data_IF_629024735830
#
_entry.id   IF_629024735830
#
_cell.length_a   1.000
_cell.length_b   1.000
_cell.length_c   1.000
_cell.angle_alpha   90.00
_cell.angle_beta   90.00
_cell.angle_gamma   90.00
#
_symmetry.space_group_name_H-M   'P 1'
#
loop_
_entity.id
_entity.type
_entity.pdbx_description
1 polymer ?
#
# COMPACT_ATOMS: atom_id res chain seq x y z
N UNK A 1 -38.51 -38.24 58.16
CA UNK A 1 -38.76 -37.20 56.93
C UNK A 1 -37.84 -36.58 56.36
N UNK A 2 -37.83 -36.85 54.95
CA UNK A 2 -36.93 -36.70 53.75
C UNK A 2 -36.96 -35.20 53.15
N UNK A 3 -35.78 -34.39 53.65
CA UNK A 3 -35.04 -33.50 53.42
C UNK A 3 -34.34 -33.61 51.90
N UNK A 4 -34.80 -33.32 50.80
CA UNK A 4 -33.85 -33.75 49.49
C UNK A 4 -33.32 -32.69 49.19
N UNK A 5 -31.92 -32.99 49.12
CA UNK A 5 -30.78 -31.89 48.65
C UNK A 5 -30.77 -31.84 47.13
N UNK A 6 -31.78 -31.00 46.64
CA UNK A 6 -31.83 -30.21 45.47
C UNK A 6 -29.94 -30.46 44.84
N UNK A 7 -29.69 -31.56 44.29
CA UNK A 7 -28.41 -31.43 43.04
C UNK A 7 -29.00 -30.54 42.11
N UNK A 8 -28.24 -29.35 42.26
CA UNK A 8 -27.82 -27.92 40.92
C UNK A 8 -26.99 -29.27 39.97
N UNK A 9 -27.85 -29.07 38.83
CA UNK A 9 -26.77 -29.43 37.53
C UNK A 9 -26.31 -28.30 36.76
N UNK A 10 -24.93 -27.67 37.17
CA UNK A 10 -24.50 -26.75 36.56
C UNK A 10 -23.91 -27.21 35.34
N UNK A 11 -25.09 -26.99 34.26
CA UNK A 11 -24.87 -27.33 32.35
C UNK A 11 -23.24 -26.60 31.66
N UNK A 12 -22.29 -27.35 31.81
CA UNK A 12 -20.93 -26.57 31.12
C UNK A 12 -21.59 -26.37 29.42
N UNK A 13 -21.48 -25.00 29.41
CA UNK A 13 -21.80 -24.69 27.84
C UNK A 13 -20.71 -24.78 26.96
N UNK A 14 -20.40 -26.38 26.45
CA UNK A 14 -19.03 -26.08 25.60
C UNK A 14 -19.16 -24.76 24.22
N UNK A 15 -18.84 -23.72 24.12
CA UNK A 15 -18.83 -22.78 23.37
C UNK A 15 -18.19 -23.74 21.99
N UNK A 16 -18.92 -24.27 21.13
CA UNK A 16 -18.24 -24.40 19.69
C UNK A 16 -17.35 -23.41 19.50
N UNK A 17 -15.42 -23.63 19.40
CA UNK A 17 -14.64 -22.60 19.02
C UNK A 17 -15.41 -22.16 17.65
N UNK A 18 -15.59 -21.02 16.94
CA UNK A 18 -15.96 -20.35 16.00
C UNK A 18 -14.66 -21.07 14.93
N UNK A 19 -14.80 -21.79 14.16
CA UNK A 19 -13.54 -21.22 13.08
C UNK A 19 -13.55 -20.89 11.95
N UNK A 20 -12.90 -20.21 12.16
CA UNK A 20 -12.77 -18.71 11.43
C UNK A 20 -12.46 -18.95 9.64
N UNK A 21 -13.48 -18.77 8.69
CA UNK A 21 -13.15 -19.21 6.94
C UNK A 21 -12.01 -18.92 7.19
N UNK A 22 -10.85 -19.85 6.14
CA UNK A 22 -9.47 -19.93 5.74
C UNK A 22 -9.88 -18.41 4.16
N UNK A 23 -11.00 -18.57 4.04
CA UNK A 23 -10.93 -17.54 2.63
C UNK A 23 -11.30 -16.34 2.85
N UNK A 24 -10.67 -15.06 2.87
CA UNK A 24 -11.49 -14.06 2.77
C UNK A 24 -12.29 -13.43 1.99
N UNK A 25 -13.21 -12.96 2.15
CA UNK A 25 -14.38 -12.63 1.70
C UNK A 25 -15.01 -11.25 1.64
N UNK A 26 -15.39 -10.21 1.01
CA UNK A 26 -16.00 -9.30 0.65
C UNK A 26 -14.92 -7.99 0.77
N UNK A 27 -15.39 -6.22 1.11
CA UNK A 27 -14.30 -5.67 1.02
C UNK A 27 -13.14 -5.88 1.67
N UNK A 28 -13.11 -5.84 3.01
CA UNK A 28 -11.66 -6.04 3.48
C UNK A 28 -10.81 -7.57 2.87
N UNK A 29 -11.29 -7.97 2.88
CA UNK A 29 -10.93 -9.03 2.22
C UNK A 29 -9.10 -9.03 2.01
N UNK A 30 -8.53 -8.20 1.35
CA UNK A 30 -7.37 -7.99 0.90
C UNK A 30 -6.57 -7.67 2.76
N UNK A 31 -6.99 -7.03 3.33
CA UNK A 31 -6.59 -6.28 4.38
C UNK A 31 -6.44 -7.33 5.14
N UNK A 32 -7.51 -8.50 5.11
CA UNK A 32 -7.67 -9.33 6.36
C UNK A 32 -6.51 -10.19 6.20
N UNK A 33 -6.01 -10.61 5.41
CA UNK A 33 -5.24 -11.73 4.05
C UNK A 33 -3.86 -11.37 4.77
N UNK A 34 -3.60 -9.56 4.33
CA UNK A 34 -2.28 -8.74 4.71
C UNK A 34 -1.95 -8.71 6.08
N UNK A 35 -3.08 -8.79 7.03
CA UNK A 35 -3.33 -8.59 8.76
C UNK A 35 -2.56 -10.11 9.01
N UNK A 36 -3.34 -11.38 8.20
CA UNK A 36 -3.17 -12.74 8.63
C UNK A 36 -3.77 -13.57 9.46
N UNK A 37 -5.03 -12.36 9.35
CA UNK A 37 -6.40 -13.46 10.17
C UNK A 37 -7.07 -14.06 9.16
N UNK A 38 -6.34 -14.52 8.16
CA UNK A 38 -7.06 -15.23 7.06
C UNK A 38 -6.15 -15.71 6.22
N UNK A 39 -5.81 -17.07 5.24
CA UNK A 39 -5.10 -17.12 4.39
C UNK A 39 -4.96 -17.03 2.91
N UNK A 40 -6.37 -16.89 2.09
CA UNK A 40 -5.88 -16.26 0.73
C UNK A 40 -7.23 -15.70 1.06
N UNK A 41 -7.22 -14.90 -0.19
CA UNK A 41 -8.86 -14.14 -1.05
C UNK A 41 -9.34 -14.89 -1.47
N UNK A 42 -10.70 -14.49 -2.04
CA UNK A 42 -11.36 -15.44 -3.06
C UNK A 42 -11.20 -15.75 -4.07
N UNK A 43 -10.19 -14.64 -4.78
CA UNK A 43 -9.17 -14.82 -5.86
C UNK A 43 -8.22 -16.01 -5.85
N UNK A 44 -7.55 -16.31 -4.45
CA UNK A 44 -6.27 -17.10 -4.28
C UNK A 44 -5.24 -15.91 -4.10
N UNK A 45 -5.21 -14.49 -3.79
CA UNK A 45 -4.18 -13.79 -3.36
C UNK A 45 -3.91 -14.49 -1.84
N UNK A 46 -2.50 -14.37 -1.63
CA UNK A 46 -1.95 -15.02 -0.42
C UNK A 46 -1.58 -13.30 -0.66
N UNK A 47 -0.84 -13.49 1.07
CA UNK A 47 0.12 -12.07 1.82
C UNK A 47 0.93 -11.60 1.03
N UNK A 48 1.68 -12.69 0.19
CA UNK A 48 3.21 -12.40 -0.46
C UNK A 48 2.80 -11.69 -1.66
N UNK A 49 1.17 -11.90 -2.09
CA UNK A 49 1.27 -11.15 -3.49
C UNK A 49 1.09 -10.00 -3.19
N UNK A 50 -0.02 -9.01 -1.66
CA UNK A 50 -0.36 -8.30 -1.98
C UNK A 50 0.89 -7.12 -1.01
N UNK A 51 0.73 -6.03 -1.19
CA UNK A 51 1.61 -4.58 -0.96
C UNK A 51 0.78 -3.61 -0.77
N UNK A 52 1.43 -2.89 0.64
CA UNK A 52 0.79 -1.73 1.14
C UNK A 52 1.34 -0.38 0.00
N UNK A 53 0.78 0.26 -0.44
CA UNK A 53 0.61 1.29 -1.37
C UNK A 53 1.00 2.73 -0.52
N UNK A 54 1.44 3.99 -0.76
CA UNK A 54 1.67 5.00 -0.30
C UNK A 54 0.41 5.77 0.54
N UNK A 55 -0.44 5.35 -0.26
CA UNK A 55 -2.03 6.06 0.43
C UNK A 55 -2.67 4.86 1.34
N UNK A 56 -1.68 3.60 1.76
CA UNK A 56 -2.23 2.96 2.71
C UNK A 56 -3.20 2.06 2.37
N UNK A 57 -3.50 1.64 0.58
CA UNK A 57 -4.28 0.85 0.17
C UNK A 57 -3.62 -0.15 -0.36
N UNK A 58 -4.47 -1.44 0.41
CA UNK A 58 -3.70 -3.10 -0.07
C UNK A 58 -3.67 -3.30 -1.24
N UNK A 59 -3.10 -3.41 -2.36
CA UNK A 59 -3.33 -3.82 -3.31
C UNK A 59 -2.26 -4.65 -4.16
N UNK A 60 -2.36 -5.35 -5.01
CA UNK A 60 -1.64 -6.33 -5.25
C UNK A 60 -0.09 -6.45 -5.84
N UNK A 61 0.66 -6.88 -6.03
CA UNK A 61 1.93 -7.02 -5.98
C UNK A 61 2.29 -6.35 -7.37
N UNK A 62 1.69 -7.40 -8.22
CA UNK A 62 1.62 -7.71 -9.41
C UNK A 62 0.80 -5.81 -10.21
N UNK A 63 0.13 -6.00 -9.66
CA UNK A 63 -1.05 -4.27 -9.80
C UNK A 63 0.20 -3.06 -9.64
N UNK A 64 0.76 -3.24 -8.46
CA UNK A 64 2.10 -2.01 -8.19
C UNK A 64 3.26 -2.26 -9.06
N UNK A 65 3.46 -3.24 -9.50
CA UNK A 65 4.65 -3.39 -10.04
C UNK A 65 3.90 -2.98 -11.91
N UNK A 66 3.13 -2.97 -12.26
CA UNK A 66 2.51 -3.15 -13.68
C UNK A 66 2.33 -1.23 -13.67
N UNK A 67 1.63 -0.76 -12.33
CA UNK A 67 1.83 1.05 -12.40
C UNK A 67 2.66 1.70 -12.28
N UNK A 68 4.11 1.19 -12.14
CA UNK A 68 5.63 1.61 -12.40
C UNK A 68 5.93 1.26 -13.94
N UNK A 69 5.89 0.28 -14.27
CA UNK A 69 6.23 0.23 -15.40
C UNK A 69 5.52 1.15 -17.37
N UNK A 70 3.92 1.37 -16.12
CA UNK A 70 3.21 2.15 -17.16
C UNK A 70 3.92 3.37 -17.65
N UNK A 71 2.97 3.88 -18.80
CA UNK A 71 4.14 4.66 -19.72
C UNK A 71 3.93 5.87 -18.73
N UNK A 72 2.61 6.28 -17.95
CA UNK A 72 2.79 7.51 -17.11
C UNK A 72 3.96 7.41 -15.96
N UNK A 73 4.11 6.17 -15.26
CA UNK A 73 4.95 5.96 -14.38
C UNK A 73 6.67 6.42 -14.57
N UNK A 74 6.64 5.78 -16.07
CA UNK A 74 7.90 6.02 -17.05
C UNK A 74 8.39 7.87 -17.11
N UNK A 75 7.04 7.64 -17.66
CA UNK A 75 7.34 10.06 -17.65
C UNK A 75 7.81 10.26 -16.26
N UNK A 76 6.56 10.09 -15.47
CA UNK A 76 7.22 10.62 -13.35
C UNK A 76 8.23 10.53 -13.47
N UNK A 77 8.45 9.23 -13.57
CA UNK A 77 10.32 8.86 -12.97
C UNK A 77 11.52 9.18 -13.74
N UNK A 78 11.03 9.87 -15.14
CA UNK A 78 12.31 10.18 -16.15
C UNK A 78 12.73 12.16 -15.39
N UNK A 79 11.27 12.41 -15.26
CA UNK A 79 11.42 13.81 -15.36
C UNK A 79 11.78 13.71 -13.67
N UNK A 80 11.93 13.36 -12.51
CA UNK A 80 12.49 13.24 -11.31
C UNK A 80 13.66 12.85 -11.57
N UNK A 81 14.40 11.79 -12.04
CA UNK A 81 15.70 12.15 -12.54
C UNK A 81 16.22 13.10 -12.93
N UNK A 82 15.40 14.14 -14.21
CA UNK A 82 16.30 15.07 -14.77
C UNK A 82 16.40 15.97 -13.99
N UNK A 83 15.25 16.61 -13.20
CA UNK A 83 15.13 17.08 -12.19
C UNK A 83 16.53 17.22 -11.09
N UNK A 84 16.42 16.43 -10.82
CA UNK A 84 17.29 15.65 -9.34
C UNK A 84 19.02 15.93 -10.29
N UNK A 85 19.42 15.71 -11.70
CA UNK A 85 20.65 16.14 -11.96
C UNK A 85 21.03 17.32 -12.37
N UNK A 86 19.83 18.09 -12.77
CA UNK A 86 19.62 19.48 -12.82
C UNK A 86 20.06 20.37 -11.71
N UNK A 87 19.32 20.19 -10.35
CA UNK A 87 19.49 20.46 -9.43
C UNK A 87 21.14 20.30 -8.65
N UNK A 88 21.51 19.22 -9.25
CA UNK A 88 23.05 18.62 -8.22
C UNK A 88 23.81 19.49 -9.44
N UNK A 89 23.59 20.03 -11.05
CA UNK A 89 24.50 20.38 -11.61
C UNK A 89 24.32 22.21 -11.34
N UNK A 90 23.58 22.31 -10.64
CA UNK A 90 23.25 24.60 -10.48
C UNK A 90 23.58 24.09 -9.11
N UNK A 91 23.95 23.50 -8.50
CA UNK A 91 24.56 23.71 -7.21
C UNK A 91 22.64 24.11 -5.59
N UNK A 92 21.73 24.03 -6.00
CA UNK A 92 20.40 24.31 -5.57
C UNK A 92 20.57 24.05 -4.16
N UNK A 93 20.66 24.03 -3.43
CA UNK A 93 20.20 23.96 -1.50
C UNK A 93 19.13 24.52 -1.34
N UNK A 94 18.19 23.98 -0.87
CA UNK A 94 16.51 24.58 -0.17
C UNK A 94 15.96 24.31 -1.77
N UNK A 95 14.18 25.02 -1.11
CA UNK A 95 13.17 25.23 -2.23
C UNK A 95 13.80 25.79 -2.97
N UNK A 96 13.53 25.64 -4.45
CA UNK A 96 12.93 26.29 -5.43
C UNK A 96 12.23 26.13 -6.34
N UNK A 97 11.03 26.34 -7.22
CA UNK A 97 9.91 25.99 -7.82
C UNK A 97 10.75 25.86 -9.12
N UNK A 98 10.13 25.29 -9.69
CA UNK A 98 10.18 24.68 -11.21
C UNK A 98 10.00 25.75 -11.81
N UNK A 99 10.49 26.64 -12.95
CA UNK A 99 9.96 27.91 -13.76
C UNK A 99 9.16 28.70 -13.06
N UNK A 100 9.46 28.88 -11.77
CA UNK A 100 8.77 30.08 -11.22
C UNK A 100 9.23 31.61 -11.53
N UNK A 101 8.58 32.64 -11.00
CA UNK A 101 9.05 34.08 -11.39
C UNK A 101 10.36 34.62 -10.90
N UNK A 102 11.21 33.76 -10.20
CA UNK A 102 12.65 33.47 -10.16
C UNK A 102 13.54 33.10 -11.28
N UNK A 103 14.39 34.00 -11.38
CA UNK A 103 16.05 33.79 -12.61
C UNK A 103 16.39 32.29 -12.60
N UNK A 104 16.66 31.69 -10.92
CA UNK A 104 16.62 30.48 -10.54
C UNK A 104 15.82 29.43 -10.80
N UNK A 105 14.75 29.50 -10.86
CA UNK A 105 13.71 28.87 -11.15
C UNK A 105 13.38 28.33 -12.83
N UNK A 106 13.47 29.59 -13.64
CA UNK A 106 13.95 29.68 -14.60
C UNK A 106 14.90 28.74 -15.41
N UNK A 107 15.97 28.86 -14.88
CA UNK A 107 17.29 28.10 -15.03
C UNK A 107 17.62 26.35 -14.78
N UNK A 108 16.45 26.48 -13.75
CA UNK A 108 16.08 24.98 -13.55
C UNK A 108 16.15 24.04 -14.49
N UNK A 109 14.73 25.37 -14.75
CA UNK A 109 13.05 24.54 -15.50
C UNK A 109 14.10 24.26 -17.31
N UNK A 110 14.61 25.08 -17.69
CA UNK A 110 15.79 25.04 -18.85
C UNK A 110 16.28 23.52 -18.83
N UNK A 111 17.47 23.31 -17.57
CA UNK A 111 18.12 22.40 -17.65
C UNK A 111 17.61 21.08 -17.39
N UNK A 112 16.20 21.25 -16.62
CA UNK A 112 15.53 20.03 -16.53
C UNK A 112 15.13 19.73 -18.15
N UNK A 113 14.90 19.92 -18.54
CA UNK A 113 14.50 20.07 -19.99
C UNK A 113 15.22 19.85 -21.09
N UNK A 114 16.44 19.92 -20.91
CA UNK A 114 18.12 19.81 -21.53
C UNK A 114 17.94 18.18 -21.33
N UNK A 115 18.01 17.90 -19.87
CA UNK A 115 18.00 16.23 -19.13
C UNK A 115 16.97 15.10 -19.69
N UNK A 116 16.11 15.90 -19.67
CA UNK A 116 14.24 14.73 -19.94
C UNK A 116 14.80 14.56 -21.59
N UNK A 117 15.51 13.67 -21.52
CA UNK A 117 14.78 12.52 -22.69
C UNK A 117 13.72 11.77 -22.92
N UNK A 118 12.48 11.99 -23.78
CA UNK A 118 11.61 11.55 -23.98
C UNK A 118 11.42 10.08 -24.62
#
# INVERSE_FOLDING_TARGET
MKVYIGFMKCQCVITKKKINSTIAKGKRAKVSVFKGTKAKTSGGLKKSDLKKSKSGKIVSAKKSAASKKSAAGKKIAAWGVATAKARKALGIKGFCPVGGKTAKGKALYTKVKSFYKA
#
